data_IF_095812266286
#
_entry.id   IF_095812266286
#
_cell.length_a   1.000
_cell.length_b   1.000
_cell.length_c   1.000
_cell.angle_alpha   90.00
_cell.angle_beta   90.00
_cell.angle_gamma   90.00
#
_symmetry.space_group_name_H-M   'P 1'
#
loop_
_entity.id
_entity.type
_entity.pdbx_description
1 polymer ?
#
# COMPACT_ATOMS: atom_id res chain seq x y z
N UNK A 1 22.71 16.10 -1.16
CA UNK A 1 21.31 15.97 -1.70
C UNK A 1 20.26 15.72 -0.86
N UNK A 2 19.29 16.75 -0.49
CA UNK A 2 18.01 16.21 -0.10
C UNK A 2 17.27 15.21 -0.72
N UNK A 3 17.42 13.62 -0.66
CA UNK A 3 16.59 12.91 -1.22
C UNK A 3 15.39 12.85 -1.35
N UNK A 4 14.57 13.30 -2.68
CA UNK A 4 13.05 13.86 -2.55
C UNK A 4 12.23 12.55 -2.45
N UNK A 5 12.45 11.59 -2.01
CA UNK A 5 11.38 10.23 -1.49
C UNK A 5 12.65 9.67 -0.50
N UNK A 6 12.27 9.19 0.70
CA UNK A 6 12.73 8.29 1.36
C UNK A 6 12.14 6.93 1.11
N UNK A 7 13.05 6.31 0.62
CA UNK A 7 12.50 4.62 -0.06
C UNK A 7 12.52 3.60 0.90
N UNK A 8 13.27 3.78 2.39
CA UNK A 8 12.93 2.69 3.28
C UNK A 8 11.58 3.14 3.78
N UNK A 9 10.96 4.28 3.71
CA UNK A 9 9.69 4.43 4.19
C UNK A 9 8.60 4.02 3.20
N UNK A 10 9.55 4.48 1.71
CA UNK A 10 8.02 3.92 0.81
C UNK A 10 7.81 2.52 0.69
N UNK A 11 8.72 1.69 1.38
CA UNK A 11 8.77 0.37 1.22
C UNK A 11 8.16 -0.69 2.32
N UNK A 12 8.35 0.28 3.61
CA UNK A 12 7.42 0.67 4.79
C UNK A 12 6.06 0.57 4.72
N UNK A 13 5.34 1.40 4.41
CA UNK A 13 4.32 2.20 3.70
C UNK A 13 3.93 0.95 2.41
N UNK A 14 4.17 0.68 1.55
CA UNK A 14 3.91 -0.27 0.16
C UNK A 14 3.59 -1.92 1.48
N UNK A 15 4.75 -1.99 2.14
CA UNK A 15 4.69 -3.55 2.70
C UNK A 15 3.27 -3.71 3.54
N UNK A 16 2.97 -2.56 4.49
CA UNK A 16 1.51 -2.38 5.35
C UNK A 16 0.15 -2.14 4.70
N UNK A 17 0.87 -1.26 3.44
CA UNK A 17 -0.76 -1.77 2.30
C UNK A 17 -1.12 -2.38 2.08
N UNK A 18 -0.06 -3.53 1.83
CA UNK A 18 0.23 -5.10 1.28
C UNK A 18 -0.57 -6.24 2.25
N UNK A 19 -0.10 -6.13 3.29
CA UNK A 19 -0.56 -6.76 5.00
C UNK A 19 -1.70 -6.42 5.23
N UNK A 20 -2.75 -4.83 4.97
CA UNK A 20 -3.78 -4.68 5.01
C UNK A 20 -4.70 -4.71 4.05
N UNK A 21 -4.47 -5.29 2.67
CA UNK A 21 -4.79 -5.78 1.90
C UNK A 21 -5.47 -7.48 2.31
N UNK A 22 -4.36 -8.14 2.52
CA UNK A 22 -4.37 -9.73 2.95
C UNK A 22 -5.36 -9.97 4.39
N UNK A 23 -5.42 -8.91 5.23
CA UNK A 23 -5.58 -8.92 6.07
C UNK A 23 -8.12 -8.60 5.89
N UNK A 24 -8.19 -7.73 4.97
CA UNK A 24 -9.10 -7.08 4.61
C UNK A 24 -9.89 -8.40 3.96
N UNK A 25 -9.30 -9.42 2.93
CA UNK A 25 -9.43 -10.07 1.90
C UNK A 25 -11.09 -11.16 2.35
N UNK A 26 -10.75 -11.50 3.61
CA UNK A 26 -11.69 -12.55 3.98
C UNK A 26 -12.72 -12.07 3.79
N UNK A 27 -13.27 -11.03 4.53
CA UNK A 27 -14.25 -10.12 4.48
C UNK A 27 -15.01 -10.02 3.53
N UNK A 28 -14.12 -9.30 2.32
CA UNK A 28 -14.08 -8.79 0.73
C UNK A 28 -14.36 -10.10 0.34
N UNK A 29 -13.99 -10.99 0.43
CA UNK A 29 -14.46 -12.44 -0.17
C UNK A 29 -16.09 -13.23 0.44
N UNK A 30 -16.18 -12.94 1.73
CA UNK A 30 -17.42 -13.43 2.02
C UNK A 30 -18.86 -12.38 1.18
N UNK A 31 -18.54 -10.88 1.30
CA UNK A 31 -19.15 -9.77 1.27
C UNK A 31 -19.20 -9.99 -0.46
N UNK A 32 -18.20 -10.34 -1.38
CA UNK A 32 -18.45 -10.88 -2.72
C UNK A 32 -19.14 -12.23 -3.21
N UNK A 33 -19.37 -13.26 -2.27
CA UNK A 33 -19.71 -14.75 -2.77
C UNK A 33 -20.00 -14.66 -3.89
N UNK A 34 -21.40 -14.66 -3.77
CA UNK A 34 -22.47 -14.38 -4.95
C UNK A 34 -21.97 -13.94 -6.62
N UNK A 35 -20.88 -12.99 -6.43
CA UNK A 35 -20.59 -12.59 -7.44
C UNK A 35 -18.99 -13.05 -8.06
N UNK A 36 -18.45 -13.96 -7.04
CA UNK A 36 -17.15 -14.60 -7.54
C UNK A 36 -17.84 -16.14 -7.88
N UNK A 37 -19.00 -16.65 -8.12
CA UNK A 37 -19.71 -17.87 -8.27
C UNK A 37 -19.67 -17.56 -9.97
N UNK A 38 -20.37 -16.31 -10.18
CA UNK A 38 -19.77 -16.47 -12.02
C UNK A 38 -18.69 -16.17 -12.73
N UNK A 39 -18.11 -16.02 -11.85
CA UNK A 39 -17.03 -15.45 -12.54
C UNK A 39 -16.28 -16.17 -13.23
N UNK A 40 -15.97 -15.79 -14.57
CA UNK A 40 -15.54 -16.23 -16.04
C UNK A 40 -14.10 -16.99 -15.43
N UNK A 41 -13.24 -16.19 -14.36
CA UNK A 41 -11.68 -16.74 -13.83
C UNK A 41 -11.51 -17.43 -12.99
N UNK A 42 -10.66 -18.46 -12.75
CA UNK A 42 -10.67 -18.97 -11.35
C UNK A 42 -10.06 -18.23 -10.14
N UNK A 43 -10.60 -18.34 -9.02
CA UNK A 43 -10.58 -17.80 -7.55
C UNK A 43 -9.28 -16.95 -7.78
N UNK A 44 -8.05 -18.18 -7.68
CA UNK A 44 -6.81 -18.40 -8.01
C UNK A 44 -6.20 -17.25 -8.38
N UNK A 45 -6.22 -16.88 -10.13
CA UNK A 45 -5.86 -15.59 -11.11
C UNK A 45 -6.52 -14.71 -10.12
N UNK A 46 -8.02 -14.73 -9.86
CA UNK A 46 -8.57 -13.78 -9.51
C UNK A 46 -7.78 -12.59 -8.19
N UNK A 47 -7.28 -12.90 -7.83
CA UNK A 47 -6.40 -12.61 -6.01
C UNK A 47 -5.43 -12.92 -6.64
N UNK A 48 -4.79 -13.03 -7.86
CA UNK A 48 -2.77 -12.58 -8.47
C UNK A 48 -3.55 -11.46 -8.64
N UNK A 49 -4.16 -11.67 -9.13
CA UNK A 49 -4.29 -10.03 -10.12
C UNK A 49 -4.63 -8.80 -9.23
N UNK A 50 -5.78 -8.93 -8.73
CA UNK A 50 -6.19 -8.04 -7.46
C UNK A 50 -5.08 -7.90 -6.82
N UNK A 51 -4.17 -8.55 -6.26
CA UNK A 51 -3.36 -8.14 -5.01
C UNK A 51 -2.35 -7.46 -5.99
N UNK A 52 -1.72 -7.76 -7.43
CA UNK A 52 -1.08 -7.38 -7.96
C UNK A 52 -1.53 -5.89 -8.75
N UNK A 53 -2.66 -5.71 -8.65
CA UNK A 53 -3.51 -4.36 -9.23
C UNK A 53 -3.10 -3.40 -7.72
N UNK A 54 -3.39 -4.28 -6.79
CA UNK A 54 -3.49 -2.90 -5.51
C UNK A 54 -1.80 -2.99 -5.13
N UNK A 55 -1.12 -3.60 -5.21
CA UNK A 55 0.33 -3.33 -5.38
C UNK A 55 0.84 -1.76 -6.18
N UNK A 56 0.34 -2.20 -7.11
CA UNK A 56 0.84 -1.01 -8.27
C UNK A 56 -0.06 0.36 -7.93
N UNK A 57 -1.62 0.24 -7.16
CA UNK A 57 -1.61 1.35 -7.42
C UNK A 57 -1.50 2.34 -6.11
N UNK A 58 -0.95 1.14 -4.62
CA UNK A 58 -0.64 1.72 -3.54
C UNK A 58 1.08 2.23 -3.68
N UNK A 59 1.51 1.41 -4.64
CA UNK A 59 2.86 2.04 -5.06
C UNK A 59 2.98 3.60 -5.83
N UNK A 60 1.66 3.51 -6.36
CA UNK A 60 1.49 4.69 -6.76
C UNK A 60 1.07 5.72 -6.25
N UNK A 61 0.23 5.57 -5.37
CA UNK A 61 -0.07 6.43 -4.09
C UNK A 61 0.57 7.12 -2.99
N UNK A 62 1.50 6.07 -3.00
CA UNK A 62 2.58 6.44 -1.78
C UNK A 62 3.79 7.20 -2.43
N UNK A 63 3.87 7.08 -3.35
CA UNK A 63 4.82 7.78 -4.47
C UNK A 63 4.80 9.20 -4.45
N UNK A 64 3.63 9.18 -4.94
CA UNK A 64 3.05 10.28 -5.22
C UNK A 64 2.56 11.48 -4.00
N UNK A 65 2.42 10.42 -2.79
CA UNK A 65 2.08 11.07 -1.68
C UNK A 65 3.26 11.48 -1.14
N UNK A 66 4.71 10.91 -1.02
CA UNK A 66 5.73 11.37 -0.46
C UNK A 66 6.59 12.62 -1.42
N UNK A 67 6.20 12.16 -2.77
CA UNK A 67 6.80 13.08 -3.27
C UNK A 67 6.31 14.76 -3.63
N UNK A 68 4.65 14.55 -2.95
CA UNK A 68 3.51 15.99 -2.81
C UNK A 68 4.26 16.42 -1.38
N UNK A 69 4.24 15.06 -0.42
CA UNK A 69 4.26 15.69 0.90
C UNK A 69 5.70 16.63 1.06
N UNK A 70 6.78 16.37 0.99
CA UNK A 70 7.92 16.86 0.59
C UNK A 70 7.99 18.51 0.14
N UNK A 71 6.91 18.22 -1.11
CA UNK A 71 7.07 19.98 -1.72
C UNK A 71 6.24 20.64 -1.39
N UNK A 72 5.08 20.39 -0.22
CA UNK A 72 4.14 21.55 0.64
C UNK A 72 4.55 21.53 2.11
N UNK A 73 6.15 21.04 2.16
CA UNK A 73 6.58 21.15 3.61
C UNK A 73 6.05 19.88 4.71
N UNK A 74 4.76 19.46 4.04
CA UNK A 74 4.55 18.26 5.16
C UNK A 74 5.27 17.00 4.75
N UNK A 75 6.33 16.74 6.07
CA UNK A 75 6.75 15.95 6.06
C UNK A 75 6.09 14.38 6.49
N UNK A 76 6.44 13.40 6.59
CA UNK A 76 6.09 12.28 8.38
C UNK A 76 6.99 12.30 8.79
N UNK A 77 7.15 13.24 9.84
CA UNK A 77 7.79 12.99 11.19
C UNK A 77 7.75 12.24 12.34
N UNK A 78 6.82 11.86 12.29
CA UNK A 78 6.66 10.17 13.19
C UNK A 78 7.20 9.32 12.62
N UNK A 79 6.92 8.86 11.67
CA UNK A 79 7.64 7.52 10.97
C UNK A 79 9.40 8.00 10.76
N UNK A 80 9.62 8.92 10.12
CA UNK A 80 10.67 9.39 10.12
C UNK A 80 11.63 9.39 11.30
N UNK A 81 10.89 10.15 11.89
CA UNK A 81 11.80 9.92 13.28
C UNK A 81 11.83 8.48 14.01
N UNK A 82 11.02 7.58 13.70
CA UNK A 82 11.05 6.08 14.17
C UNK A 82 12.00 5.63 13.47
N UNK A 83 12.26 5.38 11.79
CA UNK A 83 13.31 4.82 11.30
C UNK A 83 14.56 5.37 11.28
N UNK A 84 14.89 6.71 11.98
CA UNK A 84 16.08 7.13 12.23
C UNK A 84 16.56 7.19 13.57
N UNK A 85 15.91 6.62 14.33
CA UNK A 85 15.85 6.37 15.90
C UNK A 85 16.24 7.01 16.64
N UNK A 86 15.13 8.55 16.02
CA UNK A 86 15.72 9.66 17.01
C UNK A 86 14.61 9.96 18.35
N UNK A 87 14.52 10.19 19.43
CA UNK A 87 13.85 10.24 20.35
C UNK A 87 12.40 11.66 19.96
N UNK A 88 11.19 11.20 19.48
CA UNK A 88 9.63 11.92 18.78
C UNK A 88 9.71 13.08 20.05
#
# INVERSE_FOLDING_TARGET
>A
MKKLINWKLFWILLGASILSVIAVLPYVLTFQADLLKEAPLPLHLLLLIQILQSVILFAIFIFVGLFLAKRVGLNAPILESWLEGKEV
#
